data_IF_885139494373
#
_entry.id   IF_885139494373
#
_cell.length_a   1.000
_cell.length_b   1.000
_cell.length_c   1.000
_cell.angle_alpha   90.00
_cell.angle_beta   90.00
_cell.angle_gamma   90.00
#
_symmetry.space_group_name_H-M   'P 1'
#
loop_
_entity.id
_entity.type
_entity.pdbx_description
1 polymer ?
#
# COMPACT_ATOMS: atom_id res chain seq x y z
N UNK A 1 -14.74 9.09 16.62
CA UNK A 1 -13.02 8.98 16.39
C UNK A 1 -13.06 9.60 15.57
N UNK A 2 -12.17 10.56 15.25
CA UNK A 2 -11.61 11.46 13.71
C UNK A 2 -10.63 10.32 13.23
N UNK A 3 -10.61 9.61 12.61
CA UNK A 3 -9.30 8.84 11.90
C UNK A 3 -8.61 10.31 10.65
N UNK A 4 -7.90 10.28 11.14
CA UNK A 4 -6.97 11.28 10.41
C UNK A 4 -5.61 10.67 9.15
N UNK A 5 -5.74 10.25 8.23
CA UNK A 5 -4.67 9.48 7.05
C UNK A 5 -3.50 10.64 6.89
N UNK A 6 -2.54 10.51 7.07
CA UNK A 6 -0.86 10.76 6.34
C UNK A 6 -1.14 11.28 5.00
N UNK A 7 -1.59 12.56 4.70
CA UNK A 7 -1.73 13.15 3.66
C UNK A 7 -0.34 13.75 3.00
N UNK A 8 0.07 13.44 2.13
CA UNK A 8 1.41 13.96 1.67
C UNK A 8 1.14 15.82 1.24
N UNK A 9 2.31 15.80 2.01
CA UNK A 9 2.56 17.92 1.62
C UNK A 9 3.48 18.07 0.67
N UNK A 10 2.51 18.80 0.07
CA UNK A 10 2.58 20.17 -0.65
C UNK A 10 3.89 20.56 -1.73
N UNK A 11 5.02 19.69 -1.82
CA UNK A 11 5.86 19.48 -2.54
C UNK A 11 5.94 19.68 -4.30
N UNK A 12 4.69 18.64 -4.93
CA UNK A 12 4.74 18.63 -6.20
C UNK A 12 3.48 17.94 -6.97
N UNK A 13 2.35 18.28 -6.87
CA UNK A 13 1.62 18.31 -7.57
C UNK A 13 0.02 19.13 -7.77
N UNK A 14 -0.60 19.55 -8.64
CA UNK A 14 -1.35 21.02 -8.86
C UNK A 14 -2.72 20.57 -8.03
N UNK A 15 -3.74 21.59 -8.30
CA UNK A 15 -4.43 21.97 -7.27
C UNK A 15 -6.35 20.67 -7.15
N UNK A 16 -6.59 20.47 -8.67
CA UNK A 16 -7.60 19.98 -9.16
C UNK A 16 -7.53 17.79 -8.54
N UNK A 17 -6.11 17.35 -8.97
CA UNK A 17 -5.95 16.47 -8.22
C UNK A 17 -5.73 16.22 -6.81
N UNK A 18 -5.07 16.87 -6.17
CA UNK A 18 -5.20 17.17 -4.86
C UNK A 18 -6.75 17.29 -4.33
N UNK A 19 -7.60 17.63 -4.91
CA UNK A 19 -9.05 17.84 -4.41
C UNK A 19 -9.49 17.01 -4.64
N UNK A 20 -9.42 16.13 -5.41
CA UNK A 20 -10.12 14.50 -5.58
C UNK A 20 -9.21 13.45 -4.83
N UNK A 21 -7.91 13.42 -4.64
CA UNK A 21 -7.22 12.61 -3.33
C UNK A 21 -7.73 12.94 -1.91
N UNK A 22 -8.17 14.32 -1.61
CA UNK A 22 -8.29 14.68 -0.22
C UNK A 22 -10.05 13.96 -0.26
N UNK A 23 -10.75 14.21 -1.38
CA UNK A 23 -11.91 13.86 -0.90
C UNK A 23 -12.32 12.25 -0.96
N UNK A 24 -11.30 11.28 -1.83
CA UNK A 24 -11.14 10.06 -1.85
C UNK A 24 -10.84 9.46 -0.39
N UNK A 25 -9.71 10.30 0.13
CA UNK A 25 -8.94 10.79 1.96
C UNK A 25 -10.41 10.90 2.88
N UNK A 26 -10.97 11.29 2.48
CA UNK A 26 -11.82 12.00 4.02
C UNK A 26 -13.02 11.16 3.55
N UNK A 27 -13.61 10.11 2.49
CA UNK A 27 -14.35 9.20 1.96
C UNK A 27 -13.77 7.72 2.93
N UNK A 28 -12.68 7.40 2.71
CA UNK A 28 -12.20 6.47 3.29
C UNK A 28 -12.01 6.22 4.80
N UNK A 29 -11.26 7.75 5.48
CA UNK A 29 -11.63 7.86 6.98
C UNK A 29 -12.72 7.74 7.07
N UNK A 30 -13.97 7.92 6.63
CA UNK A 30 -15.84 7.76 7.35
C UNK A 30 -15.66 6.20 7.30
N UNK A 31 -15.00 6.15 6.02
CA UNK A 31 -15.86 3.86 6.18
C UNK A 31 -14.97 3.34 7.08
N UNK A 32 -13.74 3.74 7.35
CA UNK A 32 -12.92 3.58 8.00
C UNK A 32 -13.36 3.46 9.62
N UNK A 33 -14.15 4.84 10.11
CA UNK A 33 -14.50 4.80 11.67
C UNK A 33 -15.63 4.38 11.39
N UNK A 34 -17.01 3.68 10.58
CA UNK A 34 -17.75 3.36 10.47
C UNK A 34 -17.45 1.87 10.72
N UNK A 35 -16.55 1.03 10.17
CA UNK A 35 -16.11 -0.40 10.35
C UNK A 35 -15.17 -0.65 11.37
N UNK A 36 -15.25 0.43 12.49
CA UNK A 36 -14.07 0.13 14.24
C UNK A 36 -12.67 -0.06 13.63
N UNK A 37 -11.97 0.63 12.70
CA UNK A 37 -10.49 0.43 12.17
C UNK A 37 -10.11 1.77 13.11
N UNK A 38 -8.96 1.78 14.05
CA UNK A 38 -8.76 2.60 14.47
C UNK A 38 -7.44 3.55 14.12
N UNK A 39 -6.45 3.37 13.40
CA UNK A 39 -5.44 4.09 12.22
C UNK A 39 -4.32 3.32 11.06
N UNK A 40 -4.21 4.55 10.52
CA UNK A 40 -3.48 3.82 9.45
C UNK A 40 -2.06 3.01 10.04
N UNK A 41 -1.76 3.48 10.61
CA UNK A 41 -0.71 2.76 11.86
C UNK A 41 -1.09 0.79 12.06
N UNK A 42 -2.35 0.88 12.70
CA UNK A 42 -2.60 -0.16 12.68
C UNK A 42 -3.33 -1.25 11.63
N UNK A 43 -3.39 -0.31 10.37
CA UNK A 43 -3.55 -1.03 8.95
C UNK A 43 -2.19 -1.08 8.24
N UNK A 44 -1.14 -1.02 9.45
CA UNK A 44 0.22 -1.52 8.60
C UNK A 44 1.05 -2.42 9.59
N UNK A 45 0.56 -2.24 11.34
CA UNK A 45 0.98 -3.41 12.15
C UNK A 45 1.11 -4.27 12.26
N UNK A 46 0.00 -5.46 12.15
CA UNK A 46 -0.59 -6.58 12.50
C UNK A 46 -0.24 -7.63 11.16
N UNK A 47 0.70 -8.70 11.75
CA UNK A 47 0.84 -9.48 10.53
C UNK A 47 -0.20 -10.94 10.82
N UNK A 48 -1.31 -10.66 11.22
CA UNK A 48 -2.26 -11.69 10.84
C UNK A 48 -2.03 -12.20 9.52
N UNK A 49 -1.89 -13.96 9.22
CA UNK A 49 -1.55 -14.89 8.79
C UNK A 49 -2.73 -14.69 8.17
N UNK A 50 -2.53 -14.53 6.80
CA UNK A 50 -3.12 -14.45 5.01
C UNK A 50 -4.95 -13.36 5.44
N UNK A 51 -4.77 -12.61 4.98
CA UNK A 51 -6.50 -11.69 5.18
C UNK A 51 -7.87 -12.56 4.58
N UNK A 52 -7.38 -13.48 5.05
CA UNK A 52 -8.37 -14.34 4.81
C UNK A 52 -8.15 -15.28 3.30
N UNK A 53 -9.07 -16.63 3.12
CA UNK A 53 -9.22 -16.98 1.68
C UNK A 53 -10.36 -15.96 0.72
N UNK A 54 -10.29 -16.29 -0.75
CA UNK A 54 -11.25 -16.03 -1.94
C UNK A 54 -12.84 -15.59 -1.06
N UNK A 55 -12.72 -17.09 -0.37
CA UNK A 55 -14.72 -16.59 -0.02
C UNK A 55 -14.79 -16.76 1.27
N UNK A 56 -13.65 -16.29 2.04
CA UNK A 56 -14.21 -15.43 3.39
C UNK A 56 -14.92 -14.43 3.04
N UNK A 57 -15.80 -14.39 3.54
CA UNK A 57 -16.87 -13.43 3.73
C UNK A 57 -16.46 -12.54 5.01
N UNK A 58 -15.52 -12.85 5.97
CA UNK A 58 -15.35 -11.76 7.48
C UNK A 58 -13.94 -12.18 7.68
N UNK A 59 -13.09 -11.22 8.05
CA UNK A 59 -11.99 -11.14 8.03
C UNK A 59 -11.79 -9.84 8.96
N UNK A 60 -10.33 -10.24 9.94
CA UNK A 60 -10.07 -8.91 10.86
C UNK A 60 -9.37 -7.39 9.99
N UNK A 61 -10.48 -6.73 10.04
CA UNK A 61 -10.40 -5.15 9.68
C UNK A 61 -8.97 -4.30 10.50
N UNK A 62 -8.70 -5.28 11.39
CA UNK A 62 -8.22 -4.41 12.47
C UNK A 62 -6.34 -4.95 12.17
N UNK A 63 -6.37 -5.83 11.08
CA UNK A 63 -5.00 -6.02 10.75
C UNK A 63 -4.50 -5.28 9.27
N UNK A 64 -3.26 -5.22 8.89
CA UNK A 64 -2.68 -4.61 7.87
C UNK A 64 -3.25 -5.17 6.08
N UNK A 65 -3.60 -6.99 6.51
CA UNK A 65 -3.93 -7.51 5.32
C UNK A 65 -5.62 -7.42 5.17
N UNK A 66 -5.88 -6.84 6.51
CA UNK A 66 -7.80 -7.55 6.49
C UNK A 66 -7.91 -6.22 6.13
N UNK A 67 -7.02 -4.79 6.82
CA UNK A 67 -7.68 -3.55 6.69
C UNK A 67 -7.31 -3.20 4.87
N UNK A 68 -6.33 -3.65 4.48
CA UNK A 68 -6.28 -3.43 2.76
C UNK A 68 -7.30 -4.18 2.17
N UNK A 69 -7.83 -5.40 2.65
CA UNK A 69 -8.73 -6.23 1.74
C UNK A 69 -9.80 -5.20 1.88
N UNK A 70 -10.11 -4.36 2.76
CA UNK A 70 -11.62 -4.38 3.58
C UNK A 70 -11.41 -2.68 2.22
N UNK A 71 -10.40 -1.92 1.62
CA UNK A 71 -10.39 -0.83 1.01
C UNK A 71 -10.35 -1.46 -0.14
N UNK A 72 -10.27 -2.47 -0.78
CA UNK A 72 -10.70 -3.20 -2.15
C UNK A 72 -11.50 -3.52 -2.43
N UNK A 73 -12.05 -3.93 -1.25
CA UNK A 73 -13.88 -4.41 -1.63
C UNK A 73 -14.45 -3.34 -1.32
N UNK A 74 -14.22 -2.03 -0.70
CA UNK A 74 -15.12 -0.50 -0.81
C UNK A 74 -14.81 -0.49 -2.23
N UNK A 75 -13.71 0.11 -2.73
CA UNK A 75 -13.59 0.50 -4.23
C UNK A 75 -14.30 -0.31 -5.48
N UNK A 76 -14.13 -1.39 -4.89
CA UNK A 76 -14.77 -2.18 -5.75
C UNK A 76 -16.08 -2.23 -6.11
N UNK A 77 -16.97 -1.63 -4.92
CA UNK A 77 -18.46 -2.24 -4.48
C UNK A 77 -18.76 -0.88 -4.82
N UNK A 78 -18.35 0.24 -5.10
CA UNK A 78 -18.87 1.82 -5.34
C UNK A 78 -17.69 2.48 -6.42
N UNK A 79 -16.83 1.82 -6.81
CA UNK A 79 -16.14 2.46 -8.11
C UNK A 79 -15.96 1.52 -9.13
N UNK A 80 -17.00 0.17 -9.51
CA UNK A 80 -16.00 -0.75 -10.18
C UNK A 80 -15.40 -0.75 -11.15
N UNK A 81 -15.49 0.80 -11.85
CA UNK A 81 -14.47 0.55 -13.14
C UNK A 81 -12.66 1.22 -12.79
N UNK A 82 -12.70 1.43 -11.30
CA UNK A 82 -11.46 1.90 -10.85
C UNK A 82 -10.38 0.91 -10.90
N UNK A 83 -9.21 1.23 -11.97
CA UNK A 83 -7.78 0.50 -11.27
C UNK A 83 -7.43 0.22 -10.41
N UNK A 84 -7.19 -0.73 -9.68
CA UNK A 84 -6.27 -1.05 -8.62
C UNK A 84 -4.93 -1.35 -8.77
N UNK A 85 -3.87 -0.75 -8.42
CA UNK A 85 -2.31 -1.22 -8.60
C UNK A 85 -1.89 -1.68 -7.03
N UNK A 86 -1.65 -2.94 -6.84
CA UNK A 86 -1.22 -3.08 -5.78
C UNK A 86 0.73 -3.29 -5.47
N UNK A 87 1.09 -2.51 -4.90
CA UNK A 87 2.97 -2.17 -4.57
C UNK A 87 3.09 -2.38 -3.25
N UNK A 88 3.96 -3.86 -3.42
CA UNK A 88 4.55 -4.79 -1.91
C UNK A 88 5.29 -3.27 -1.24
N UNK A 89 5.76 -3.47 -0.17
CA UNK A 89 6.71 -2.57 0.72
C UNK A 89 8.24 -2.73 0.05
N UNK A 90 9.27 -1.60 0.17
CA UNK A 90 10.49 -1.62 -0.29
C UNK A 90 11.22 -2.33 0.88
N UNK A 91 12.83 -3.37 0.45
CA UNK A 91 13.22 -3.84 1.61
C UNK A 91 14.15 -2.26 2.16
N UNK A 92 14.77 -2.88 3.38
CA UNK A 92 15.18 -1.71 3.72
C UNK A 92 16.22 -1.86 5.01
N UNK A 93 17.09 -0.89 5.64
CA UNK A 93 17.90 -1.57 6.58
C UNK A 93 17.40 -1.36 8.13
N UNK A 94 16.61 -0.57 8.42
CA UNK A 94 16.06 -0.45 9.56
C UNK A 94 15.03 -0.75 10.24
N UNK A 95 14.07 -1.82 9.65
CA UNK A 95 13.35 -2.70 9.93
C UNK A 95 13.32 -3.94 9.99
N UNK A 96 12.80 -4.64 10.44
CA UNK A 96 12.33 -6.31 10.38
C UNK A 96 12.26 -6.55 9.19
N UNK A 97 13.05 -7.47 7.86
CA UNK A 97 13.13 -7.52 7.35
C UNK A 97 11.69 -9.15 7.33
N UNK A 98 12.39 -10.06 7.26
CA UNK A 98 10.87 -11.48 8.28
C UNK A 98 9.72 -10.85 8.42
N UNK A 99 9.24 -10.00 9.00
CA UNK A 99 8.51 -9.10 9.00
C UNK A 99 7.48 -9.03 7.69
N UNK A 100 8.79 -7.77 7.06
CA UNK A 100 8.16 -7.12 5.84
C UNK A 100 7.76 -8.34 4.67
N UNK A 101 8.43 -9.29 4.51
CA UNK A 101 8.53 -10.69 3.63
C UNK A 101 6.98 -10.94 3.81
N UNK A 102 6.61 -11.13 5.63
CA UNK A 102 5.32 -11.93 5.75
C UNK A 102 4.17 -11.02 5.40
N UNK A 103 4.41 -9.66 5.03
CA UNK A 103 3.43 -8.60 4.78
C UNK A 103 3.58 -8.64 3.03
N UNK A 104 4.19 -8.55 2.53
CA UNK A 104 4.74 -8.71 0.95
C UNK A 104 4.13 -9.87 0.81
N UNK A 105 4.21 -11.36 1.43
CA UNK A 105 3.52 -12.15 0.43
C UNK A 105 1.99 -12.01 1.21
N UNK A 106 1.12 -11.14 2.10
CA UNK A 106 -0.27 -11.15 1.88
C UNK A 106 -0.65 -10.38 1.41
N UNK A 107 0.28 -9.30 0.86
CA UNK A 107 -0.07 -8.17 -0.11
C UNK A 107 -0.33 -9.03 -1.48
N UNK A 108 0.61 -9.87 -1.80
CA UNK A 108 0.56 -10.38 -3.37
C UNK A 108 -0.48 -11.32 -3.35
N UNK A 109 -0.87 -12.22 -2.42
CA UNK A 109 -2.34 -13.03 -1.80
C UNK A 109 -3.31 -12.38 -2.08
N UNK A 110 -3.16 -10.97 -1.47
CA UNK A 110 -4.78 -10.35 -1.41
C UNK A 110 -4.62 -9.90 -3.05
N UNK A 111 -3.93 -9.47 -3.78
CA UNK A 111 -3.60 -9.31 -4.89
C UNK A 111 -4.76 -10.46 -6.01
N UNK A 112 -3.75 -11.44 -5.53
CA UNK A 112 -4.11 -12.44 -6.22
C UNK A 112 -6.02 -12.93 -6.04
N UNK A 113 -6.27 -13.04 -5.16
CA UNK A 113 -7.80 -12.97 -4.37
C UNK A 113 -8.68 -12.40 -5.28
N UNK A 114 -8.24 -10.65 -5.82
CA UNK A 114 -9.22 -9.80 -6.36
C UNK A 114 -8.90 -9.96 -7.44
N UNK A 115 -7.61 -10.63 -8.47
CA UNK A 115 -6.96 -10.54 -9.85
C UNK A 115 -6.53 -8.96 -10.25
N UNK A 116 -6.16 -8.54 -8.92
CA UNK A 116 -5.27 -6.94 -9.36
C UNK A 116 -3.95 -7.04 -9.45
N UNK A 117 -3.40 -6.17 -10.83
CA UNK A 117 -2.29 -5.75 -11.02
C UNK A 117 -1.31 -5.46 -9.82
N UNK A 118 -0.05 -6.38 -9.70
CA UNK A 118 0.83 -6.00 -8.81
C UNK A 118 2.18 -5.98 -9.10
N UNK A 119 2.86 -5.03 -8.45
CA UNK A 119 4.49 -4.96 -8.68
C UNK A 119 5.06 -5.47 -7.29
N UNK A 120 6.29 -6.46 -6.85
CA UNK A 120 6.63 -6.85 -6.01
C UNK A 120 7.98 -6.15 -5.96
N UNK A 121 8.08 -4.63 -5.40
CA UNK A 121 8.89 -3.88 -5.34
C UNK A 121 9.85 -4.44 -4.03
N UNK A 122 9.30 -5.38 -2.76
CA UNK A 122 10.38 -5.97 -2.01
C UNK A 122 11.35 -6.39 -3.02
N UNK A 123 11.09 -7.10 -3.77
CA UNK A 123 12.51 -8.69 -4.64
C UNK A 123 12.35 -7.57 -5.63
N UNK A 124 11.84 -6.85 -6.34
CA UNK A 124 12.11 -6.52 -7.92
C UNK A 124 12.19 -5.09 -7.41
N UNK A 125 12.17 -3.94 -6.47
CA UNK A 125 12.86 -2.73 -6.38
C UNK A 125 14.29 -2.35 -7.06
N UNK A 126 15.61 -3.72 -6.79
CA UNK A 126 16.95 -3.52 -6.61
C UNK A 126 17.03 -2.57 -5.27
N UNK A 127 16.39 -2.25 -4.12
CA UNK A 127 16.85 -2.06 -3.07
C UNK A 127 17.42 -3.19 -2.55
N UNK A 128 18.46 -3.40 -1.83
CA UNK A 128 18.47 -4.24 -0.72
C UNK A 128 20.10 -4.27 0.07
N UNK A 129 20.96 -5.21 0.38
CA UNK A 129 21.98 -4.78 1.09
C UNK A 129 22.88 -3.99 0.79
N UNK A 130 23.32 -4.09 -0.57
CA UNK A 130 24.60 -2.99 -0.89
C UNK A 130 23.94 -1.77 -1.53
N UNK A 131 22.82 -1.46 -1.63
CA UNK A 131 21.88 -1.12 -2.04
C UNK A 131 21.39 0.57 -1.50
N UNK A 132 21.40 0.23 -0.49
CA UNK A 132 20.74 1.12 0.71
C UNK A 132 20.92 2.72 0.25
N UNK A 133 22.61 2.86 1.13
CA UNK A 133 23.04 3.95 0.86
C UNK A 133 23.00 4.63 -0.09
N UNK A 134 23.18 4.28 -1.73
CA UNK A 134 22.96 4.73 -2.80
C UNK A 134 21.70 5.09 -3.14
N UNK A 135 20.35 4.69 -2.78
CA UNK A 135 18.97 4.71 -3.01
C UNK A 135 18.10 5.28 -1.92
N UNK A 136 18.93 5.27 -1.39
CA UNK A 136 17.90 5.70 0.27
C UNK A 136 18.50 7.45 0.83
N UNK A 137 17.73 7.57 1.79
CA UNK A 137 18.42 8.81 2.37
C UNK A 137 18.61 8.69 3.76
N UNK A 138 17.77 7.71 4.64
CA UNK A 138 17.89 7.56 6.00
C UNK A 138 18.24 5.70 6.48
N UNK A 139 18.31 5.26 4.75
CA UNK A 139 18.22 3.75 5.28
C UNK A 139 16.78 3.17 5.10
N UNK A 140 15.73 3.76 5.07
CA UNK A 140 14.18 3.25 5.03
C UNK A 140 13.96 4.22 4.07
N UNK A 141 13.56 5.68 3.23
CA UNK A 141 13.35 6.46 2.87
C UNK A 141 13.55 6.25 0.96
N UNK A 142 13.24 6.01 -0.12
CA UNK A 142 13.95 6.23 -1.25
C UNK A 142 14.45 7.94 -1.21
N UNK A 143 15.67 7.81 -1.56
CA UNK A 143 16.04 9.55 -2.56
C UNK A 143 15.95 9.65 -3.82
N UNK A 144 16.11 10.52 -3.96
CA UNK A 144 16.08 10.80 -5.76
C UNK A 144 16.05 10.17 -6.79
N UNK A 145 17.79 9.54 -6.87
CA UNK A 145 17.69 8.08 -7.36
C UNK A 145 17.02 6.81 -7.03
N UNK A 146 16.99 6.65 -5.98
CA UNK A 146 15.63 5.74 -5.58
C UNK A 146 14.48 6.07 -5.87
N UNK A 147 14.07 7.16 -6.13
CA UNK A 147 12.36 6.94 -6.86
C UNK A 147 12.74 7.08 -8.15
N UNK A 148 13.69 7.63 -8.90
CA UNK A 148 14.16 7.87 -10.28
C UNK A 148 13.81 5.89 -10.68
N UNK A 149 14.67 5.10 -10.14
CA UNK A 149 14.92 3.98 -10.05
C UNK A 149 13.31 3.23 -10.31
N UNK A 150 12.86 3.28 -9.11
CA UNK A 150 11.15 2.34 -8.58
C UNK A 150 10.60 2.90 -9.63
N UNK A 151 10.42 4.22 -9.59
CA UNK A 151 9.45 5.32 -10.79
C UNK A 151 9.34 4.35 -12.18
N UNK A 152 10.37 4.14 -12.58
CA UNK A 152 10.64 3.23 -14.42
C UNK A 152 10.24 2.34 -14.24
N UNK A 153 10.21 1.42 -12.91
CA UNK A 153 9.97 -0.02 -12.70
C UNK A 153 8.02 0.16 -12.37
N UNK A 154 7.55 1.06 -12.21
CA UNK A 154 5.62 1.43 -12.05
C UNK A 154 5.32 1.92 -13.03
N UNK A 155 5.77 2.70 -13.91
CA UNK A 155 5.45 3.33 -15.19
C UNK A 155 5.47 2.09 -16.47
N UNK A 156 6.50 1.34 -16.11
CA UNK A 156 6.75 0.07 -17.35
C UNK A 156 5.18 -1.09 -16.89
N UNK A 157 5.07 -1.21 -15.72
CA UNK A 157 4.04 -2.17 -15.16
C UNK A 157 2.62 -1.34 -15.95
N UNK A 158 2.61 -0.15 -15.44
CA UNK A 158 1.05 0.47 -16.11
C UNK A 158 1.21 0.53 -17.36
N UNK A 159 1.81 0.36 -17.72
CA UNK A 159 1.84 0.47 -19.83
C UNK A 159 1.73 -1.04 -20.64
N UNK A 160 2.11 -2.08 -19.62
CA UNK A 160 2.07 -3.22 -19.84
C UNK A 160 0.67 -4.29 -19.19
N UNK A 161 0.06 -3.25 -18.47
CA UNK A 161 -1.32 -3.89 -17.97
C UNK A 161 -2.19 -3.75 -18.53
#
# INVERSE_FOLDING_TARGET
MTIKLNRPTNALQGGSYRNALNQNWDMLEKWMAENGIKELSDFLANTSTIGGGRHDTTFDTNTSLGALRAIIEYIRMNYPGTEIYLFTPLQNATRDMDKHEVITNGIIAIADIYSLPRLDLFRMSGLGKYTYELYTHDGLHPNNEGFHMIGKRIVRMMESS
#
